data_IF_906302961002
#
_entry.id   IF_906302961002
#
_cell.length_a   1.000
_cell.length_b   1.000
_cell.length_c   1.000
_cell.angle_alpha   90.00
_cell.angle_beta   90.00
_cell.angle_gamma   90.00
#
_symmetry.space_group_name_H-M   'P 1'
#
loop_
_entity.id
_entity.type
_entity.pdbx_description
1 polymer ?
#
# COMPACT_ATOMS: atom_id res chain seq x y z
N UNK A 1 8.52 -3.57 7.52
CA UNK A 1 7.07 -3.97 7.43
C UNK A 1 6.50 -3.38 5.83
N UNK A 2 6.57 -4.52 4.47
CA UNK A 2 5.35 -3.81 3.54
C UNK A 2 4.37 -3.28 3.93
N UNK A 3 3.56 -2.15 3.11
CA UNK A 3 2.57 -1.36 3.34
C UNK A 3 1.95 -1.61 2.44
N UNK A 4 0.60 -2.13 2.45
CA UNK A 4 -0.45 -2.41 1.77
C UNK A 4 -1.96 -1.67 1.69
N UNK A 5 -2.25 -1.55 0.53
CA UNK A 5 -4.05 -1.24 0.37
C UNK A 5 -4.57 -2.35 0.19
N UNK A 6 -5.24 -2.89 1.21
CA UNK A 6 -6.08 -4.10 1.32
C UNK A 6 -7.73 -3.81 0.94
N UNK A 7 -8.28 -4.96 -0.14
CA UNK A 7 -9.72 -4.44 -0.87
C UNK A 7 -10.39 -5.74 0.11
N UNK A 8 -11.35 -5.15 0.87
CA UNK A 8 -12.24 -6.32 1.28
C UNK A 8 -13.90 -6.02 0.55
N UNK A 9 -14.41 -7.25 1.15
CA UNK A 9 -16.03 -7.76 0.52
C UNK A 9 -16.58 -8.46 1.62
N UNK A 10 -17.35 -8.22 2.39
CA UNK A 10 -18.21 -8.41 3.48
C UNK A 10 -18.98 -9.84 2.61
N UNK A 11 -18.91 -10.95 3.37
CA UNK A 11 -19.79 -12.09 2.87
C UNK A 11 -21.69 -11.87 3.17
N UNK A 12 -21.61 -11.14 4.51
CA UNK A 12 -22.97 -10.82 4.69
C UNK A 12 -23.92 -9.79 3.92
N UNK A 13 -23.18 -8.80 4.26
CA UNK A 13 -23.51 -7.39 3.49
C UNK A 13 -23.43 -7.32 2.38
N UNK A 14 -22.47 -7.40 2.08
CA UNK A 14 -21.73 -7.58 0.51
C UNK A 14 -20.66 -6.19 0.35
N UNK A 15 -20.97 -5.27 1.51
CA UNK A 15 -19.84 -3.81 1.46
C UNK A 15 -18.49 -4.14 1.05
N UNK A 16 -18.11 -3.04 0.32
CA UNK A 16 -17.05 -3.56 -0.03
C UNK A 16 -16.23 -2.34 0.49
N UNK A 17 -14.72 -2.49 1.29
CA UNK A 17 -13.96 -0.70 1.39
C UNK A 17 -12.56 -1.44 1.73
N UNK A 18 -12.21 -0.35 1.88
CA UNK A 18 -10.45 -0.57 2.05
C UNK A 18 -9.54 -0.76 3.29
N UNK A 19 -8.87 -1.01 3.24
CA UNK A 19 -7.88 -0.64 4.56
C UNK A 19 -6.42 -0.93 4.47
N UNK A 20 -5.25 0.20 5.00
CA UNK A 20 -4.09 0.61 4.82
C UNK A 20 -3.50 -0.41 6.12
N UNK A 21 -2.58 -0.95 6.17
CA UNK A 21 -1.97 -1.83 6.78
C UNK A 21 -0.68 -2.86 6.71
N UNK A 22 -0.28 -2.91 7.63
CA UNK A 22 1.51 -3.35 7.62
C UNK A 22 1.08 -5.21 7.27
N UNK A 23 0.24 -5.27 6.62
CA UNK A 23 0.10 -6.81 6.46
C UNK A 23 -1.41 -7.09 5.84
N UNK A 24 -1.60 -8.12 5.43
CA UNK A 24 -2.71 -8.29 4.31
C UNK A 24 -3.36 -9.51 5.64
N UNK A 25 -4.21 -8.88 6.72
CA UNK A 25 -5.21 -9.54 7.84
C UNK A 25 -6.46 -9.13 7.35
N UNK A 26 -7.48 -9.90 8.07
CA UNK A 26 -8.82 -10.06 7.90
C UNK A 26 -8.98 -8.82 8.71
N UNK A 27 -10.18 -8.38 8.50
CA UNK A 27 -11.13 -7.09 9.06
C UNK A 27 -12.30 -7.54 9.48
N UNK A 28 -12.82 -6.23 10.14
CA UNK A 28 -14.53 -6.53 10.54
C UNK A 28 -15.09 -5.40 9.81
N UNK A 29 -16.11 -5.76 8.88
CA UNK A 29 -17.08 -5.23 8.39
C UNK A 29 -17.42 -3.97 8.91
N UNK A 30 -17.20 -2.70 8.39
CA UNK A 30 -17.55 -1.24 9.23
C UNK A 30 -19.34 -0.63 8.89
N UNK A 31 -19.99 -2.00 8.52
CA UNK A 31 -20.86 -1.43 8.00
C UNK A 31 -22.37 -2.30 8.85
N UNK A 32 -21.76 -3.61 9.57
CA UNK A 32 -22.34 -4.92 9.92
C UNK A 32 -21.99 -5.49 10.90
N UNK A 33 -20.78 -5.42 11.07
CA UNK A 33 -19.47 -6.13 12.35
C UNK A 33 -19.65 -7.43 12.06
N UNK A 34 -19.82 -7.74 11.03
CA UNK A 34 -18.94 -9.08 10.55
C UNK A 34 -17.93 -9.23 10.62
N UNK A 35 -17.26 -9.91 11.38
CA UNK A 35 -15.73 -10.42 11.45
C UNK A 35 -15.06 -11.54 10.37
N UNK A 36 -13.46 -11.02 10.12
CA UNK A 36 -13.39 -12.27 9.71
C UNK A 36 -13.21 -12.22 8.25
N UNK A 37 -12.85 -10.97 7.56
CA UNK A 37 -13.35 -10.56 6.37
C UNK A 37 -11.43 -10.92 6.08
N UNK A 38 -11.18 -11.71 5.33
CA UNK A 38 -9.92 -11.51 4.41
C UNK A 38 -10.10 -10.79 2.97
N UNK A 39 -8.71 -9.79 2.85
CA UNK A 39 -8.64 -9.36 1.79
C UNK A 39 -9.01 -9.98 0.15
N UNK A 40 -9.61 -9.92 -0.61
CA UNK A 40 -9.65 -10.25 -1.73
C UNK A 40 -9.00 -9.59 -2.73
N UNK A 41 -8.62 -8.43 -2.72
CA UNK A 41 -7.08 -8.22 -3.45
C UNK A 41 -6.57 -7.53 -2.38
N UNK A 42 -4.86 -7.29 -2.50
CA UNK A 42 -4.38 -6.25 -1.98
C UNK A 42 -2.67 -5.55 -2.60
N UNK A 43 -2.84 -4.54 -2.86
CA UNK A 43 -1.95 -3.60 -3.22
C UNK A 43 -0.57 -3.20 -2.52
N UNK A 44 0.71 -3.20 -3.32
CA UNK A 44 1.50 -3.22 -2.15
C UNK A 44 1.89 -1.73 -2.40
N UNK A 45 2.07 -0.79 -1.46
CA UNK A 45 2.39 0.64 -1.14
C UNK A 45 3.40 0.91 -0.35
N UNK A 46 4.43 -0.68 -0.17
CA UNK A 46 5.85 -0.26 0.83
C UNK A 46 6.42 0.42 -0.24
N UNK A 47 6.49 0.39 -1.78
CA UNK A 47 7.47 1.17 -2.73
C UNK A 47 6.56 1.94 -3.45
N UNK A 48 6.68 3.52 -3.95
CA UNK A 48 5.77 4.16 -4.50
C UNK A 48 6.98 4.81 -5.29
N UNK A 49 6.01 5.73 -6.68
CA UNK A 49 6.70 6.44 -7.51
C UNK A 49 5.69 7.58 -7.34
N UNK A 50 6.30 8.70 -6.55
CA UNK A 50 4.99 9.79 -6.66
C UNK A 50 5.76 10.67 -7.83
N UNK A 51 4.40 11.32 -8.40
CA UNK A 51 5.03 13.04 -9.42
C UNK A 51 5.22 14.10 -8.76
N UNK A 52 6.23 14.98 -8.91
CA UNK A 52 6.84 15.93 -8.13
C UNK A 52 6.96 17.25 -9.61
N UNK A 53 6.00 17.69 -9.88
CA UNK A 53 6.58 18.65 -10.98
C UNK A 53 6.70 17.82 -12.00
N UNK A 54 7.71 17.85 -12.42
CA UNK A 54 8.59 17.06 -13.86
C UNK A 54 9.62 16.42 -13.77
N UNK A 55 9.43 15.91 -12.09
CA UNK A 55 9.93 14.69 -11.71
C UNK A 55 8.89 13.42 -11.13
N UNK A 56 9.77 12.51 -11.05
CA UNK A 56 9.16 11.50 -10.39
C UNK A 56 9.84 10.59 -9.27
N UNK A 57 9.32 10.71 -7.88
CA UNK A 57 9.91 10.79 -7.10
C UNK A 57 10.12 8.88 -6.48
N UNK A 58 10.99 8.32 -6.69
CA UNK A 58 10.83 7.11 -5.66
C UNK A 58 11.22 7.02 -4.32
N UNK A 59 9.74 6.44 -3.55
CA UNK A 59 9.98 6.79 -2.04
C UNK A 59 9.59 5.13 -1.59
N UNK A 60 10.04 5.13 -0.69
CA UNK A 60 10.09 3.65 0.29
C UNK A 60 9.46 3.96 1.82
N UNK A 61 8.48 2.76 2.27
CA UNK A 61 8.26 3.28 3.72
C UNK A 61 9.13 2.07 4.55
N UNK A 62 10.32 2.34 5.35
CA UNK A 62 11.03 1.39 5.94
C UNK A 62 10.30 -0.02 6.62
N UNK A 63 11.26 -0.69 7.01
CA UNK A 63 10.47 -1.93 7.59
C UNK A 63 10.65 -1.08 8.93
N UNK A 64 10.71 -0.31 9.34
CA UNK A 64 10.62 0.03 11.03
C UNK A 64 9.46 0.93 11.12
N UNK A 65 8.08 1.34 10.18
CA UNK A 65 6.99 1.54 9.94
C UNK A 65 5.95 0.11 10.58
N UNK A 66 5.23 1.08 11.63
CA UNK A 66 4.35 0.11 12.51
C UNK A 66 3.14 0.68 12.60
N UNK A 67 2.70 1.89 12.87
CA UNK A 67 1.06 2.42 12.70
C UNK A 67 0.95 2.81 11.56
N UNK A 68 1.72 3.46 10.96
CA UNK A 68 1.66 4.19 9.91
C UNK A 68 2.50 4.29 8.61
N UNK A 69 2.75 4.66 7.59
CA UNK A 69 3.88 4.57 6.63
C UNK A 69 4.54 5.64 6.70
N UNK A 70 5.79 5.45 6.72
CA UNK A 70 6.78 6.05 6.87
C UNK A 70 8.10 6.67 5.86
N UNK A 71 6.83 6.71 4.78
CA UNK A 71 7.87 7.45 3.68
C UNK A 71 8.83 8.00 3.23
N UNK A 72 9.90 7.46 2.88
CA UNK A 72 11.36 8.01 2.58
C UNK A 72 11.99 8.65 0.86
N UNK A 73 12.41 9.33 0.84
CA UNK A 73 12.65 9.68 -0.65
C UNK A 73 14.09 8.79 -0.93
N UNK A 74 13.61 7.92 -1.68
CA UNK A 74 14.74 7.21 -2.81
C UNK A 74 15.67 7.97 -3.54
N UNK A 75 15.33 8.51 -4.66
CA UNK A 75 15.76 9.66 -5.16
C UNK A 75 14.54 10.58 -6.41
N UNK A 76 15.10 11.03 -7.04
CA UNK A 76 14.76 11.45 -8.24
C UNK A 76 14.75 11.12 -9.30
N UNK A 77 13.69 11.30 -10.23
CA UNK A 77 14.06 10.52 -11.94
C UNK A 77 13.63 11.73 -12.53
N UNK A 78 13.76 11.75 -13.94
CA UNK A 78 13.15 12.30 -14.95
C UNK A 78 11.80 11.79 -15.78
N UNK A 79 11.55 10.19 -15.29
CA UNK A 79 10.83 9.36 -16.01
C UNK A 79 10.58 8.72 -15.05
N UNK A 80 8.86 8.01 -15.40
CA UNK A 80 8.74 7.24 -14.47
C UNK A 80 8.93 5.64 -14.20
N UNK A 81 8.85 5.57 -15.71
CA UNK A 81 10.17 4.14 -15.80
C UNK A 81 11.11 4.33 -15.00
N UNK A 82 12.01 5.22 -15.12
CA UNK A 82 13.09 5.13 -13.92
C UNK A 82 13.49 5.01 -13.23
N UNK A 83 12.14 5.69 -12.03
CA UNK A 83 11.85 5.36 -10.55
C UNK A 83 11.30 4.12 -10.61
N UNK A 84 10.49 3.30 -11.31
CA UNK A 84 10.06 2.17 -11.04
C UNK A 84 11.15 1.10 -11.39
N UNK A 85 12.18 1.14 -12.02
CA UNK A 85 13.28 0.51 -12.44
C UNK A 85 14.00 0.38 -11.26
N UNK A 86 14.60 1.72 -10.57
CA UNK A 86 15.02 1.82 -9.59
C UNK A 86 14.92 1.11 -8.23
N UNK A 87 13.12 1.43 -8.15
CA UNK A 87 12.69 0.24 -6.85
C UNK A 87 12.75 -1.13 -7.11
N UNK A 88 12.34 -1.56 -8.27
CA UNK A 88 12.63 -3.08 -8.56
C UNK A 88 14.01 -3.70 -8.83
N UNK A 89 14.86 -3.13 -8.91
CA UNK A 89 16.17 -3.44 -8.89
C UNK A 89 16.91 -3.70 -7.68
N UNK A 90 15.79 -2.74 -5.96
CA UNK A 90 16.85 -3.23 -5.15
C UNK A 90 15.54 -4.20 -4.23
N UNK A 91 15.04 -5.30 -4.60
CA UNK A 91 13.96 -6.29 -4.15
C UNK A 91 14.86 -7.41 -4.32
#
# INVERSE_FOLDING_TARGET
MAWFLNFYRCARCRRRWTDEWSCMCDDTCPSCGARDMTPFDSHNLTDIVEQDGNEFIAIRSPNSAEHDPNYRELGRFPTHEAAVEYLTERD
#
